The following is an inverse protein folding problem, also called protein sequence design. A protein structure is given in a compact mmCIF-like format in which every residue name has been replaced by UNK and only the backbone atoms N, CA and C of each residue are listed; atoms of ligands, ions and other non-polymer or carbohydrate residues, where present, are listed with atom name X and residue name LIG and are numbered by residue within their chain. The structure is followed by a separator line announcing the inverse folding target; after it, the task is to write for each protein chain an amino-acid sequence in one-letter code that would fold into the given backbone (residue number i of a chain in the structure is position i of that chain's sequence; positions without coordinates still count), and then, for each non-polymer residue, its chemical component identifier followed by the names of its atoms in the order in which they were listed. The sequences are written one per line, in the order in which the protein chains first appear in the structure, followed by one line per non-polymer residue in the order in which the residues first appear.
data_IF_684857478539
#
_entry.id   IF_684857478539
#
_cell.length_a   1.000
_cell.length_b   1.000
_cell.length_c   1.000
_cell.angle_alpha   90.00
_cell.angle_beta   90.00
_cell.angle_gamma   90.00
#
_symmetry.space_group_name_H-M   'P 1'
#
loop_
_entity.id
_entity.type
_entity.pdbx_description
1 polymer ?
#
# COMPACT_ATOMS: atom_id res chain seq x y z
N UNK A 1 25.37 11.81 36.48
CA UNK A 1 24.52 11.05 35.78
C UNK A 1 24.60 9.17 35.19
N UNK A 2 23.97 9.06 36.13
CA UNK A 2 23.70 7.30 35.54
C UNK A 2 23.10 7.12 34.71
N UNK A 3 23.54 6.30 33.61
CA UNK A 3 22.58 6.21 32.66
C UNK A 3 21.67 5.26 32.69
N UNK A 4 20.62 5.71 32.33
CA UNK A 4 19.63 4.67 32.81
C UNK A 4 19.80 3.17 31.89
N UNK A 5 19.79 2.28 32.65
CA UNK A 5 20.08 0.82 31.38
C UNK A 5 18.67 0.83 30.67
N UNK A 6 19.51 0.92 29.14
CA UNK A 6 18.74 0.91 28.31
C UNK A 6 18.40 -0.77 27.76
N UNK A 7 16.87 -0.16 27.97
CA UNK A 7 15.85 -1.93 27.81
C UNK A 7 15.41 -2.26 26.19
N UNK A 8 15.35 -3.72 25.95
CA UNK A 8 14.67 -3.83 24.94
C UNK A 8 13.63 -4.16 24.94
N UNK A 9 12.63 -3.23 24.33
CA UNK A 9 11.45 -2.54 24.39
C UNK A 9 10.45 -2.92 22.82
N UNK A 10 11.26 -3.20 21.70
CA UNK A 10 11.09 -3.48 20.35
C UNK A 10 10.80 -5.00 20.48
N UNK A 11 9.29 -5.29 19.69
CA UNK A 11 9.45 -7.05 19.29
C UNK A 11 9.10 -6.51 17.76
N UNK A 12 10.14 -7.43 17.67
CA UNK A 12 10.22 -7.84 16.14
C UNK A 12 9.26 -8.64 15.98
N UNK A 13 8.17 -8.30 14.95
CA UNK A 13 6.90 -8.72 14.32
C UNK A 13 6.78 -10.15 13.48
N UNK A 14 8.37 -10.31 12.82
CA UNK A 14 8.61 -11.29 12.15
C UNK A 14 9.08 -12.14 12.94
N UNK A 15 10.34 -12.40 14.11
CA UNK A 15 10.73 -13.40 14.71
C UNK A 15 10.12 -13.50 16.13
N UNK A 16 9.40 -12.30 16.63
CA UNK A 16 9.21 -12.39 17.57
C UNK A 16 10.03 -11.78 19.05
N UNK A 17 11.58 -11.89 18.75
CA UNK A 17 12.23 -11.29 19.82
C UNK A 17 12.18 -9.95 19.97
N UNK A 18 12.95 -9.38 21.17
CA UNK A 18 12.86 -7.88 21.57
C UNK A 18 14.21 -8.00 21.13
N UNK A 19 14.31 -6.27 20.96
CA UNK A 19 15.13 -5.32 20.68
C UNK A 19 15.45 -4.31 21.02
N UNK A 20 16.73 -3.72 21.09
CA UNK A 20 16.88 -2.14 21.19
C UNK A 20 16.42 -1.11 19.60
N UNK A 21 16.11 -0.16 20.30
CA UNK A 21 15.25 0.69 18.88
C UNK A 21 16.71 0.93 17.75
N UNK A 22 17.75 0.86 18.26
CA UNK A 22 18.75 0.92 17.30
C UNK A 22 18.76 -0.31 16.21
N UNK A 23 18.93 -1.21 16.88
CA UNK A 23 18.83 -2.78 16.06
C UNK A 23 17.72 -3.11 15.18
N UNK A 24 16.13 -2.10 15.39
CA UNK A 24 15.16 -1.83 14.73
C UNK A 24 15.37 -1.36 12.86
N UNK A 25 14.68 -1.98 12.34
CA UNK A 25 15.05 -1.09 10.90
C UNK A 25 13.64 -0.56 10.19
N UNK A 26 14.22 0.70 9.74
CA UNK A 26 12.81 1.48 9.12
C UNK A 26 12.50 0.66 7.67
N UNK A 27 11.56 -0.19 7.98
CA UNK A 27 11.04 -0.49 6.65
C UNK A 27 9.84 0.27 6.24
N UNK A 28 9.89 0.37 4.92
CA UNK A 28 8.95 1.16 3.80
C UNK A 28 7.55 0.56 3.76
N UNK A 29 6.68 0.84 4.12
CA UNK A 29 5.27 0.54 3.34
C UNK A 29 4.53 1.31 2.59
N UNK A 30 4.29 0.72 1.58
CA UNK A 30 5.43 -0.01 0.74
C UNK A 30 6.49 -0.07 0.39
N UNK A 31 7.51 -0.39 -0.54
CA UNK A 31 8.96 -0.64 -0.88
C UNK A 31 8.48 1.17 -1.77
N UNK A 32 9.81 1.46 -0.75
CA UNK A 32 10.53 2.96 -1.64
C UNK A 32 9.99 2.85 -3.46
N UNK A 33 10.72 1.89 -3.86
CA UNK A 33 11.06 2.02 -5.08
C UNK A 33 9.99 1.42 -5.90
N UNK A 34 7.96 0.95 -5.16
CA UNK A 34 7.49 1.38 -5.86
C UNK A 34 6.37 2.59 -5.66
N UNK A 35 6.86 3.66 -5.45
CA UNK A 35 6.30 5.44 -5.05
C UNK A 35 5.82 5.57 -3.56
N UNK A 36 6.50 4.94 -2.62
CA UNK A 36 6.59 5.20 -1.59
C UNK A 36 7.95 6.23 -1.17
N UNK A 37 7.63 7.31 -1.83
CA UNK A 37 8.85 8.32 -2.15
C UNK A 37 7.55 9.85 -2.11
N UNK A 38 8.20 11.06 -1.24
CA UNK A 38 7.51 12.65 -1.88
C UNK A 38 5.92 12.47 -1.69
N UNK A 39 5.87 11.60 -0.33
CA UNK A 39 4.35 11.60 -0.93
C UNK A 39 3.47 12.79 -0.07
N UNK A 40 2.79 13.43 -0.88
CA UNK A 40 1.71 15.18 0.04
C UNK A 40 0.82 14.57 0.26
N UNK A 41 0.54 15.41 1.22
CA UNK A 41 -0.92 15.52 1.26
C UNK A 41 -1.59 17.36 1.11
N UNK A 42 -3.41 17.10 0.30
CA UNK A 42 -3.74 17.53 -0.18
C UNK A 42 -5.22 17.95 1.27
N UNK A 43 -4.95 19.38 1.10
CA UNK A 43 -6.05 19.98 1.84
C UNK A 43 -7.34 20.11 0.87
N UNK A 44 -8.51 19.27 1.19
CA UNK A 44 -9.41 18.89 0.25
C UNK A 44 -10.17 20.58 0.37
N UNK A 45 -10.48 21.43 1.61
CA UNK A 45 -10.96 22.56 1.37
C UNK A 45 -10.65 23.13 0.87
N UNK A 46 -8.87 23.18 0.54
CA UNK A 46 -8.10 24.28 -0.52
C UNK A 46 -8.59 24.07 -1.63
N UNK A 47 -9.19 22.99 -2.29
CA UNK A 47 -9.24 22.60 -3.78
C UNK A 47 -10.75 23.01 -4.26
N UNK A 48 -11.48 23.48 -3.14
CA UNK A 48 -12.83 23.91 -3.04
C UNK A 48 -13.41 25.36 -2.74
N UNK A 49 -12.29 26.11 -2.37
CA UNK A 49 -11.91 27.11 -2.25
C UNK A 49 -12.07 28.34 -3.68
N UNK A 50 -13.22 29.14 -3.78
CA UNK A 50 -13.17 30.29 -5.07
C UNK A 50 -12.09 31.02 -5.24
N UNK A 51 -11.55 31.00 -4.10
CA UNK A 51 -10.53 32.48 -4.36
C UNK A 51 -9.18 31.76 -4.59
N UNK A 52 -9.11 30.63 -3.96
CA UNK A 52 -7.67 29.50 -4.84
C UNK A 52 -7.93 29.46 -6.06
N UNK A 53 -8.86 28.63 -6.59
CA UNK A 53 -9.00 28.19 -7.56
C UNK A 53 -9.30 29.58 -8.69
N UNK A 54 -9.41 30.33 -8.34
CA UNK A 54 -9.35 31.39 -9.60
C UNK A 54 -7.60 31.98 -9.57
N UNK A 55 -6.84 31.53 -8.34
CA UNK A 55 -4.87 32.07 -8.68
C UNK A 55 -4.63 30.80 -9.28
N UNK A 56 -5.33 29.78 -8.75
CA UNK A 56 -4.32 29.19 -9.80
C UNK A 56 -4.86 28.86 -11.38
N UNK A 57 -5.79 28.95 -11.66
CA UNK A 57 -6.49 28.83 -13.19
C UNK A 57 -5.53 30.69 -13.28
N UNK A 58 -5.56 31.61 -12.81
CA UNK A 58 -4.10 33.15 -13.45
C UNK A 58 -3.29 32.52 -13.52
N UNK A 59 -2.30 31.52 -12.61
CA UNK A 59 -1.02 31.00 -12.81
C UNK A 59 -0.73 30.08 -13.95
N UNK A 60 -1.81 29.09 -13.82
CA UNK A 60 -1.76 28.26 -15.17
C UNK A 60 -1.91 28.93 -16.66
N UNK A 61 -2.39 29.95 -16.61
CA UNK A 61 -2.82 30.47 -17.74
C UNK A 61 -1.15 31.69 -17.92
N UNK A 62 -0.83 31.99 -16.79
CA UNK A 62 0.61 32.67 -17.25
C UNK A 62 1.89 31.90 -17.85
N UNK A 63 1.61 30.50 -16.93
CA UNK A 63 2.67 29.50 -17.26
C UNK A 63 2.42 29.27 -18.70
N UNK A 64 1.34 28.79 -19.48
CA UNK A 64 1.34 28.42 -20.76
C UNK A 64 1.12 29.47 -21.40
N UNK A 65 1.14 30.71 -21.23
CA UNK A 65 1.48 31.88 -21.97
C UNK A 65 3.16 32.51 -22.18
N UNK A 66 3.91 31.39 -21.13
CA UNK A 66 5.17 31.35 -21.03
C UNK A 66 5.56 29.97 -21.78
N UNK A 67 5.25 29.56 -22.51
CA UNK A 67 5.09 28.90 -23.46
C UNK A 67 4.87 26.78 -22.53
N UNK A 68 4.75 26.84 -21.42
CA UNK A 68 4.39 25.62 -20.96
C UNK A 68 3.23 24.87 -21.63
N UNK A 69 3.49 23.31 -21.54
CA UNK A 69 2.22 22.46 -21.93
C UNK A 69 1.22 22.69 -20.71
N UNK A 70 -0.19 22.79 -21.30
CA UNK A 70 -1.36 23.25 -20.47
C UNK A 70 -1.36 22.11 -18.84
N UNK A 71 -0.72 20.40 -19.30
CA UNK A 71 -0.99 19.74 -18.36
C UNK A 71 0.27 19.79 -17.16
N UNK A 72 1.33 20.39 -17.67
CA UNK A 72 2.60 20.35 -17.05
C UNK A 72 2.51 21.62 -16.33
N UNK A 73 1.64 22.89 -16.58
CA UNK A 73 1.59 24.03 -15.91
C UNK A 73 0.43 23.78 -14.50
N UNK A 74 -0.65 22.69 -14.89
CA UNK A 74 -1.44 21.99 -13.90
C UNK A 74 -0.62 21.87 -12.73
N UNK A 75 0.03 20.65 -13.29
CA UNK A 75 0.80 20.14 -12.18
C UNK A 75 1.14 20.59 -11.18
N UNK A 76 2.45 21.79 -12.14
CA UNK A 76 3.33 22.46 -11.22
C UNK A 76 2.51 23.27 -10.58
N UNK A 77 1.44 23.92 -10.71
CA UNK A 77 0.83 24.80 -9.91
C UNK A 77 0.27 24.44 -8.81
N UNK A 78 -0.28 23.16 -8.93
CA UNK A 78 -1.07 22.09 -8.29
C UNK A 78 -0.07 21.70 -7.02
N UNK A 79 1.23 21.37 -7.08
CA UNK A 79 2.66 20.99 -6.74
C UNK A 79 2.72 21.57 -5.69
N UNK A 80 3.12 23.37 -6.33
CA UNK A 80 3.40 24.39 -5.98
C UNK A 80 2.26 25.00 -4.57
N UNK A 81 0.73 25.34 -5.03
CA UNK A 81 0.32 25.94 -3.89
C UNK A 81 -0.62 24.84 -3.21
N UNK A 82 -0.83 23.57 -3.07
CA UNK A 82 -2.03 23.06 -2.86
C UNK A 82 -1.22 21.48 -2.10
N UNK A 83 0.21 21.35 -2.98
CA UNK A 83 0.83 20.09 -1.75
C UNK A 83 1.52 20.24 -1.00
N UNK A 84 0.86 19.66 0.20
CA UNK A 84 1.60 20.02 1.25
C UNK A 84 3.02 18.45 1.86
N UNK A 85 3.62 18.95 1.59
CA UNK A 85 4.85 17.50 2.19
C UNK A 85 4.52 16.96 3.31
N UNK A 86 4.38 15.14 3.16
CA UNK A 86 3.80 14.52 4.48
C UNK A 86 4.59 13.87 4.63
N UNK A 87 5.08 12.95 3.91
CA UNK A 87 6.14 11.81 4.02
C UNK A 87 7.26 12.01 2.74
N UNK A 88 8.24 13.01 2.86
CA UNK A 88 8.71 12.94 2.11
C UNK A 88 10.15 12.18 1.48
N UNK A 89 10.31 11.20 2.72
CA UNK A 89 11.25 9.95 2.42
C UNK A 89 10.17 8.82 2.42
N UNK A 90 8.97 8.92 2.28
CA UNK A 90 8.35 7.58 2.12
C UNK A 90 7.59 7.59 3.29
N UNK A 91 6.76 6.42 4.09
CA UNK A 91 5.94 5.95 4.81
C UNK A 91 6.92 4.83 5.46
N UNK A 92 6.95 5.21 6.83
CA UNK A 92 8.15 3.93 7.05
C UNK A 92 7.62 3.47 8.75
N UNK A 93 8.11 2.05 9.04
CA UNK A 93 7.84 1.96 10.42
C UNK A 93 9.00 1.00 10.80
N UNK A 94 9.15 1.07 12.73
CA UNK A 94 10.08 -0.23 12.65
C UNK A 94 9.50 -1.15 13.41
N UNK A 95 9.16 -2.09 12.35
CA UNK A 95 8.33 -3.39 13.02
C UNK A 95 9.35 -4.75 13.04
N UNK A 96 10.46 -4.64 12.22
CA UNK A 96 11.18 -5.50 12.22
C UNK A 96 12.79 -4.95 12.70
N UNK A 97 13.19 -6.25 12.73
CA UNK A 97 14.75 -6.01 13.34
C UNK A 97 15.50 -6.06 12.14
N UNK A 98 17.03 -5.52 12.05
CA UNK A 98 17.53 -5.62 10.34
C UNK A 98 17.58 -7.10 10.10
N UNK A 99 17.74 -8.38 11.25
CA UNK A 99 17.89 -9.80 10.49
C UNK A 99 17.16 -9.97 9.73
N UNK A 100 15.86 -9.99 10.46
CA UNK A 100 14.61 -10.07 9.54
C UNK A 100 14.02 -9.08 8.25
N UNK A 101 14.52 -7.86 8.17
CA UNK A 101 14.24 -6.98 7.22
C UNK A 101 15.55 -7.74 6.23
N UNK A 102 16.49 -7.84 6.49
CA UNK A 102 17.55 -7.97 5.14
C UNK A 102 17.34 -9.71 4.92
N UNK A 103 16.55 -10.23 5.50
CA UNK A 103 16.04 -11.63 4.83
C UNK A 103 15.02 -11.43 3.93
N UNK A 104 13.29 -10.55 4.60
CA UNK A 104 13.12 -10.24 3.36
C UNK A 104 13.42 -9.62 2.39
N UNK A 105 14.23 -8.96 2.27
CA UNK A 105 15.04 -8.49 0.94
C UNK A 105 15.02 -9.22 -0.52
N UNK A 106 15.13 -10.11 -0.19
CA UNK A 106 14.87 -11.25 -1.38
C UNK A 106 13.64 -11.44 -2.20
N UNK A 107 12.65 -11.54 -1.27
CA UNK A 107 11.42 -11.73 -1.12
C UNK A 107 10.73 -9.94 -1.73
N UNK A 108 11.68 -9.20 -1.47
CA UNK A 108 11.26 -8.18 -2.39
C UNK A 108 11.90 -7.52 -3.36
N UNK A 109 12.76 -7.94 -3.76
CA UNK A 109 13.46 -8.15 -5.08
C UNK A 109 12.42 -9.22 -6.14
N UNK A 110 11.59 -10.16 -5.45
CA UNK A 110 10.99 -10.79 -6.76
C UNK A 110 9.71 -10.36 -6.80
N UNK A 111 9.53 -9.26 -5.27
CA UNK A 111 8.16 -8.61 -5.61
C UNK A 111 8.81 -7.37 -6.85
N UNK A 112 9.29 -6.72 -6.97
CA UNK A 112 9.85 -5.51 -7.64
C UNK A 112 9.89 -6.25 -9.32
N UNK A 113 10.66 -7.51 -9.50
CA UNK A 113 10.11 -7.93 -10.79
C UNK A 113 8.78 -8.28 -11.14
N UNK A 114 7.85 -8.64 -10.02
CA UNK A 114 6.03 -8.07 -10.78
C UNK A 114 5.77 -7.56 -10.93
N UNK A 115 6.12 -5.93 -9.82
CA UNK A 115 5.71 -4.70 -10.47
C UNK A 115 6.13 -4.24 -11.25
N UNK A 116 7.70 -4.47 -11.85
CA UNK A 116 7.99 -3.80 -13.14
C UNK A 116 7.59 -4.49 -14.33
N UNK A 117 6.73 -5.30 -14.38
CA UNK A 117 6.18 -5.89 -15.44
C UNK A 117 4.29 -5.42 -15.12
N UNK A 118 4.44 -4.95 -14.34
CA UNK A 118 3.02 -4.70 -13.74
C UNK A 118 2.41 -5.62 -13.85
N UNK A 119 2.44 -7.10 -13.00
CA UNK A 119 1.82 -8.19 -12.83
C UNK A 119 1.30 -9.05 -14.08
N UNK A 120 1.84 -8.24 -15.48
CA UNK A 120 1.52 -9.00 -16.76
C UNK A 120 1.43 -10.44 -16.53
N UNK A 121 0.03 -11.46 -16.89
CA UNK A 121 0.40 -12.55 -16.95
C UNK A 121 0.78 -13.16 -17.97
N UNK A 122 1.22 -12.85 -18.99
CA UNK A 122 2.25 -13.65 -19.97
C UNK A 122 3.50 -13.85 -19.44
N UNK A 123 4.27 -12.42 -18.86
CA UNK A 123 5.16 -12.30 -18.05
C UNK A 123 5.48 -13.22 -16.92
N UNK A 124 4.71 -13.09 -15.96
CA UNK A 124 4.19 -13.65 -14.13
C UNK A 124 3.78 -15.45 -15.21
N UNK A 125 3.70 -15.96 -16.07
CA UNK A 125 3.77 -17.17 -16.18
C UNK A 125 5.34 -18.04 -16.64
N UNK A 126 5.68 -17.12 -16.78
CA UNK A 126 7.57 -17.73 -17.39
C UNK A 126 8.49 -17.61 -16.15
N UNK A 127 7.78 -16.75 -15.19
CA UNK A 127 8.53 -17.11 -13.46
C UNK A 127 8.57 -18.28 -12.86
N UNK A 128 10.07 -19.17 -12.63
CA UNK A 128 9.91 -19.80 -11.61
C UNK A 128 9.26 -20.15 -10.20
N UNK A 129 8.65 -21.41 -10.11
CA UNK A 129 7.74 -21.46 -9.29
C UNK A 129 7.89 -20.56 -8.00
N UNK A 130 9.67 -21.05 -7.21
CA UNK A 130 9.96 -19.88 -6.20
C UNK A 130 9.94 -19.02 -5.97
N UNK A 131 10.26 -18.10 -6.60
CA UNK A 131 9.95 -16.41 -7.67
C UNK A 131 8.50 -16.32 -7.29
N UNK A 132 7.83 -16.70 -7.57
CA UNK A 132 6.03 -16.59 -7.59
C UNK A 132 5.62 -16.72 -6.05
N UNK A 133 6.45 -17.68 -5.44
CA UNK A 133 6.06 -17.62 -3.66
C UNK A 133 6.68 -16.59 -3.00
N UNK A 134 7.90 -16.11 -3.77
CA UNK A 134 8.30 -15.46 -3.21
C UNK A 134 7.84 -14.08 -2.88
N UNK A 135 7.37 -13.82 -3.95
CA UNK A 135 6.17 -12.30 -4.46
C UNK A 135 5.05 -12.61 -3.59
N UNK A 136 4.21 -13.75 -3.22
CA UNK A 136 3.29 -13.81 -2.49
C UNK A 136 4.25 -13.62 -1.16
N UNK A 137 5.40 -14.44 -0.61
CA UNK A 137 5.58 -13.85 0.59
C UNK A 137 6.24 -12.43 0.86
N UNK A 138 6.69 -11.83 -0.05
CA UNK A 138 6.42 -10.10 0.15
C UNK A 138 5.88 -9.39 0.44
N UNK A 139 4.89 -9.96 -0.42
CA UNK A 139 3.30 -8.59 -0.03
C UNK A 139 2.45 -9.23 1.43
N UNK A 140 2.75 -10.70 2.18
CA UNK A 140 2.10 -10.73 3.31
C UNK A 140 2.63 -9.82 4.06
N UNK A 141 4.41 -10.17 4.40
CA UNK A 141 5.23 -9.57 5.09
C UNK A 141 5.21 -7.58 5.65
N UNK A 142 4.42 -7.10 4.39
CA UNK A 142 4.40 -6.00 4.20
C UNK A 142 3.48 -5.32 4.96
N UNK A 143 2.00 -6.46 5.31
CA UNK A 143 1.31 -6.07 6.41
C UNK A 143 1.97 -6.01 7.73
N UNK A 144 3.05 -6.39 8.32
CA UNK A 144 3.81 -6.56 9.53
C UNK A 144 4.10 -4.78 9.81
N UNK A 145 3.89 -4.02 8.39
CA UNK A 145 4.70 -3.06 8.81
C UNK A 145 3.76 -1.74 9.14
N UNK A 146 2.05 -2.46 8.58
CA UNK A 146 1.75 -0.93 8.42
C UNK A 146 0.44 -0.16 9.68
N UNK A 147 0.60 0.23 10.01
CA UNK A 147 0.14 0.89 11.35
C UNK A 147 -1.59 0.31 11.58
N UNK A 148 -2.21 0.63 10.77
CA UNK A 148 -3.07 0.16 11.36
C UNK A 148 -3.41 -1.74 11.91
N UNK A 149 -2.64 -2.49 11.22
CA UNK A 149 -2.51 -3.79 11.31
C UNK A 149 -1.20 -3.59 12.93
N UNK A 150 -0.86 -2.92 13.16
CA UNK A 150 0.41 -2.80 14.28
C UNK A 150 -0.24 -3.84 15.86
N UNK A 151 -1.18 -4.20 15.99
CA UNK A 151 -2.16 -4.81 17.15
C UNK A 151 -2.49 -6.48 16.97
N UNK A 152 -2.47 -6.36 15.27
CA UNK A 152 -3.10 -7.86 14.99
C UNK A 152 -2.08 -8.98 14.89
N UNK A 153 -2.50 -9.93 15.46
CA UNK A 153 -1.67 -11.17 15.53
C UNK A 153 -1.58 -11.86 14.13
N UNK A 154 -1.05 -11.91 13.38
CA UNK A 154 -1.07 -12.94 11.87
C UNK A 154 -0.91 -14.52 11.97
N UNK A 155 -1.52 -15.35 11.34
CA UNK A 155 -1.02 -16.64 11.57
C UNK A 155 -0.50 -17.39 10.04
N UNK A 156 -0.02 -16.34 9.22
CA UNK A 156 0.94 -16.39 8.46
C UNK A 156 2.56 -16.21 8.38
N UNK A 157 2.70 -15.90 9.59
CA UNK A 157 4.44 -15.78 10.04
C UNK A 157 5.21 -16.61 9.43
N UNK A 158 4.72 -18.31 10.05
CA UNK A 158 5.73 -19.25 9.44
C UNK A 158 5.44 -19.41 8.23
N UNK A 159 4.40 -19.00 7.53
CA UNK A 159 4.27 -19.49 6.13
C UNK A 159 5.69 -18.16 5.35
N UNK A 160 5.76 -16.98 5.75
CA UNK A 160 7.00 -16.26 5.40
C UNK A 160 8.44 -16.98 6.04
N UNK A 161 8.45 -16.84 7.29
CA UNK A 161 9.77 -17.61 7.72
C UNK A 161 10.20 -18.79 7.54
N UNK A 162 9.70 -19.04 6.56
CA UNK A 162 10.22 -20.75 6.17
C UNK A 162 9.74 -20.79 4.42
N UNK A 163 11.47 -20.63 4.11
CA UNK A 163 11.31 -20.50 2.16
C UNK A 163 10.72 -21.67 1.41
N UNK A 164 10.92 -22.61 2.27
CA UNK A 164 10.73 -24.05 1.24
C UNK A 164 9.01 -24.03 1.64
N UNK A 165 8.19 -23.40 2.28
CA UNK A 165 6.87 -23.37 2.56
C UNK A 165 6.16 -22.85 1.35
N UNK A 166 5.16 -23.83 0.56
CA UNK A 166 4.75 -23.19 -0.78
C UNK A 166 3.04 -23.19 -0.44
N UNK A 167 2.70 -23.44 0.95
CA UNK A 167 1.23 -23.45 1.12
C UNK A 167 0.83 -23.04 2.39
N UNK A 168 -0.43 -22.00 2.42
CA UNK A 168 -0.69 -20.90 3.31
C UNK A 168 -2.24 -21.53 3.36
N UNK A 169 -2.66 -22.03 4.82
CA UNK A 169 -4.10 -22.36 4.84
C UNK A 169 -4.63 -21.37 6.12
N UNK A 170 -4.29 -20.57 6.38
CA UNK A 170 -4.50 -19.76 7.99
C UNK A 170 -5.59 -18.60 7.36
N UNK A 171 -6.22 -18.20 7.95
CA UNK A 171 -7.39 -17.36 7.71
C UNK A 171 -7.51 -15.77 7.08
N UNK A 172 -6.21 -15.52 6.97
CA UNK A 172 -5.72 -14.40 6.44
C UNK A 172 -5.95 -14.81 4.92
N UNK A 173 -6.70 -13.81 3.77
CA UNK A 173 -6.62 -14.04 2.55
C UNK A 173 -6.22 -12.46 1.99
N UNK A 174 -5.14 -13.13 0.69
CA UNK A 174 -4.55 -11.08 0.37
C UNK A 174 -5.13 -11.73 -1.40
N UNK A 175 -5.59 -10.17 -1.66
CA UNK A 175 -6.35 -10.26 -2.99
C UNK A 175 -5.72 -8.56 -3.41
N UNK A 176 -5.28 -8.75 -4.63
CA UNK A 176 -5.11 -7.36 -5.49
C UNK A 176 -6.19 -7.12 -6.20
N UNK A 177 -5.70 -5.76 -6.84
CA UNK A 177 -6.36 -5.10 -8.74
C UNK A 177 -5.31 -4.22 -8.88
N UNK A 178 -4.99 -4.46 -9.70
CA UNK A 178 -4.25 -3.64 -11.05
C UNK A 178 -4.56 -2.44 -10.94
N UNK A 179 -4.25 -1.02 -10.66
CA UNK A 179 -4.78 0.27 -11.07
C UNK A 179 -4.55 0.18 -12.10
N UNK A 180 -5.69 1.47 -12.70
CA UNK A 180 -5.30 1.99 -14.01
C UNK A 180 -5.89 3.28 -13.94
N UNK A 181 -4.97 4.27 -15.43
CA UNK A 181 -5.55 5.63 -15.14
C UNK A 181 -6.85 6.28 -15.30
N UNK A 182 -8.04 4.87 -14.85
CA UNK A 182 -9.22 5.16 -14.95
C UNK A 182 -9.67 5.37 -13.27
N UNK A 183 -9.04 4.90 -12.78
CA UNK A 183 -8.39 4.35 -10.92
C UNK A 183 -8.14 5.33 -10.50
N UNK A 184 -7.34 6.22 -11.03
CA UNK A 184 -6.67 7.21 -10.26
C UNK A 184 -7.48 8.76 -10.62
N UNK A 185 -8.75 8.11 -9.86
CA UNK A 185 -9.31 9.51 -9.80
C UNK A 185 -8.37 10.72 -8.62
N UNK A 186 -9.01 11.74 -8.68
CA UNK A 186 -8.28 12.85 -7.53
C UNK A 186 -8.06 12.43 -6.13
N UNK A 187 -9.25 11.34 -5.78
CA UNK A 187 -9.08 11.01 -4.53
C UNK A 187 -8.32 9.55 -4.27
N UNK A 188 -7.96 8.85 -4.95
CA UNK A 188 -8.17 7.48 -4.89
C UNK A 188 -6.61 7.29 -5.32
N UNK A 189 -5.89 7.85 -6.03
CA UNK A 189 -4.52 7.30 -6.57
C UNK A 189 -3.73 7.34 -5.70
N UNK A 190 -3.85 7.68 -4.51
CA UNK A 190 -2.73 7.89 -3.29
C UNK A 190 -1.46 6.51 -2.67
N UNK A 191 -0.52 6.53 -2.58
CA UNK A 191 -0.03 5.38 -2.10
C UNK A 191 -0.37 5.28 -0.37
N UNK A 192 -0.80 4.63 0.16
CA UNK A 192 -1.39 4.37 1.17
C UNK A 192 -1.88 3.33 1.71
N UNK A 193 -2.26 3.30 3.06
CA UNK A 193 -2.64 1.83 3.85
C UNK A 193 -4.66 2.54 4.60
N UNK A 194 -4.74 1.32 4.94
CA UNK A 194 -6.52 1.62 5.39
C UNK A 194 -6.56 0.44 6.12
N UNK A 195 -7.23 0.63 6.98
CA UNK A 195 -8.28 -0.82 7.81
C UNK A 195 -10.06 -0.45 7.44
N UNK A 196 -10.30 -1.66 7.22
CA UNK A 196 -12.08 -1.60 7.51
C UNK A 196 -12.26 -2.46 8.43
N UNK A 197 -13.55 -2.13 8.88
CA UNK A 197 -13.97 -3.29 10.05
C UNK A 197 -15.64 -3.65 9.25
N UNK A 198 -16.09 -4.73 9.34
CA UNK A 198 -17.13 -5.48 8.87
C UNK A 198 -17.93 -6.58 9.84
N UNK A 199 -18.69 -6.76 9.78
CA UNK A 199 -19.31 -7.82 10.77
C UNK A 199 -19.26 -9.17 10.57
N UNK A 200 -18.60 -9.61 9.53
CA UNK A 200 -17.38 -10.69 8.62
C UNK A 200 -16.18 -10.87 9.16
N UNK A 201 -15.37 -9.90 9.65
CA UNK A 201 -14.21 -9.93 9.53
C UNK A 201 -13.70 -8.19 9.27
N UNK A 202 -12.66 -8.53 9.27
CA UNK A 202 -11.32 -6.72 9.09
C UNK A 202 -10.42 -6.87 7.48
N UNK A 203 -10.45 -6.01 6.69
CA UNK A 203 -9.71 -5.72 5.50
C UNK A 203 -8.70 -4.68 5.98
N UNK A 204 -7.80 -5.28 6.17
CA UNK A 204 -6.30 -4.74 5.43
C UNK A 204 -5.79 -3.84 4.57
N UNK A 205 -6.11 -2.79 4.07
CA UNK A 205 -5.38 -2.26 2.91
C UNK A 205 -3.75 -1.80 2.27
N UNK A 206 -3.11 -1.82 1.24
CA UNK A 206 -1.82 -1.58 0.98
C UNK A 206 -2.07 -1.04 -0.50
N UNK A 207 -1.81 0.13 -0.46
CA UNK A 207 -1.46 0.45 -1.92
C UNK A 207 0.09 1.17 -2.49
N UNK A 208 -0.10 0.80 -3.51
CA UNK A 208 1.56 0.92 -4.35
C UNK A 208 1.35 1.80 -5.74
N UNK A 209 2.23 2.38 -6.50
CA UNK A 209 2.15 3.04 -7.72
C UNK A 209 0.62 1.84 -9.02
N UNK A 210 1.09 0.94 -9.08
CA UNK A 210 0.62 0.26 -9.74
C UNK A 210 -0.59 -0.98 -8.92
N UNK A 211 -0.68 -1.38 -7.66
CA UNK A 211 -1.99 -2.13 -7.27
C UNK A 211 -2.44 -2.06 -6.01
N UNK A 212 -3.44 -2.55 -5.49
CA UNK A 212 -3.78 -2.07 -4.36
C UNK A 212 -4.16 -3.24 -4.00
N UNK A 213 -3.61 -3.75 -2.59
CA UNK A 213 -3.40 -5.00 -1.86
C UNK A 213 -4.66 -5.26 -0.67
N UNK A 214 -5.56 -5.84 -0.54
CA UNK A 214 -6.32 -6.36 0.50
C UNK A 214 -5.97 -7.29 0.49
N UNK A 215 -5.62 -7.45 2.48
CA UNK A 215 -5.35 -8.64 3.23
C UNK A 215 -6.64 -8.66 4.19
N UNK A 216 -7.65 -9.74 4.09
CA UNK A 216 -8.78 -10.14 4.61
C UNK A 216 -9.05 -11.14 5.49
N UNK A 217 -9.62 -11.34 6.78
CA UNK A 217 -9.69 -12.45 7.34
C UNK A 217 -11.40 -12.72 7.27
N UNK A 218 -12.22 -12.88 6.71
CA UNK A 218 -13.05 -12.96 6.45
C UNK A 218 -13.92 -14.86 6.39
N UNK A 219 -14.95 -15.25 6.97
CA UNK A 219 -14.91 -16.70 7.28
C UNK A 219 -15.58 -17.13 6.34
N UNK A 220 -16.53 -16.13 5.34
CA UNK A 220 -17.04 -16.82 4.24
C UNK A 220 -16.13 -16.08 2.94
N UNK A 221 -16.17 -17.10 2.17
CA UNK A 221 -15.89 -16.93 1.49
C UNK A 221 -16.05 -16.59 0.05
N UNK A 222 -15.88 -15.81 -0.68
CA UNK A 222 -17.15 -14.71 -2.02
C UNK A 222 -16.69 -14.49 -2.74
N UNK A 223 -16.55 -14.41 -3.92
CA UNK A 223 -16.01 -14.18 -5.27
C UNK A 223 -16.06 -12.45 -5.61
N UNK A 224 -15.04 -12.49 -4.70
CA UNK A 224 -14.73 -11.17 -4.76
C UNK A 224 -13.97 -10.59 -5.98
N UNK A 225 -14.45 -9.49 -6.67
CA UNK A 225 -13.72 -8.49 -8.17
C UNK A 225 -12.60 -8.33 -7.83
N UNK A 226 -11.76 -9.37 -7.22
CA UNK A 226 -10.13 -9.31 -7.48
C UNK A 226 -9.58 -10.42 -7.36
N UNK A 227 -8.05 -10.20 -7.47
CA UNK A 227 -7.15 -11.34 -8.04
C UNK A 227 -6.57 -11.94 -7.00
N UNK A 228 -6.97 -13.32 -6.62
CA UNK A 228 -5.98 -13.94 -5.47
C UNK A 228 -4.93 -14.03 -5.72
N UNK A 229 -3.96 -13.50 -4.67
CA UNK A 229 -2.77 -13.75 -4.61
C UNK A 229 -1.85 -14.76 -5.00
N UNK A 230 -2.62 -16.06 -4.93
CA UNK A 230 -2.38 -17.47 -4.96
C UNK A 230 -2.24 -17.94 -6.40
N UNK A 231 -3.46 -16.92 -7.39
CA UNK A 231 -3.51 -17.09 -8.74
C UNK A 231 -2.32 -17.16 -9.53
N UNK A 232 -1.13 -16.01 -9.14
CA UNK A 232 0.03 -16.01 -9.81
C UNK A 232 0.54 -17.40 -10.05
N UNK A 233 0.70 -18.30 -8.90
CA UNK A 233 1.23 -19.86 -9.21
C UNK A 233 0.73 -20.57 -10.38
N UNK A 234 -0.78 -20.35 -11.04
CA UNK A 234 -1.67 -20.51 -11.73
C UNK A 234 -0.74 -20.93 -13.54
N UNK A 235 -1.37 -21.20 -14.24
CA UNK A 235 -0.84 -20.89 -15.72
C UNK A 235 -2.22 -20.50 -16.27
N UNK A 236 -3.03 -20.32 -15.80
CA UNK A 236 -4.39 -19.30 -16.08
C UNK A 236 -4.74 -18.49 -15.28
N UNK A 237 -3.61 -17.89 -14.95
CA UNK A 237 -3.30 -16.59 -13.98
C UNK A 237 -3.81 -15.38 -15.33
N UNK A 238 -5.08 -14.55 -14.48
CA UNK A 238 -5.29 -13.10 -14.74
C UNK A 238 -5.05 -12.45 -13.93
N UNK A 239 -5.75 -10.78 -14.38
CA UNK A 239 -5.55 -10.14 -13.64
C UNK A 239 -6.52 -8.99 -13.70
N UNK A 240 -7.31 -8.72 -12.68
CA UNK A 240 -8.30 -7.86 -12.56
C UNK A 240 -7.72 -6.56 -12.58
N UNK A 241 -8.17 -5.56 -13.37
CA UNK A 241 -7.83 -4.31 -13.33
C UNK A 241 -8.96 -3.26 -13.09
N UNK A 242 -8.04 -2.15 -12.26
CA UNK A 242 -9.49 -0.88 -12.19
C UNK A 242 -9.97 -0.67 -10.74
N UNK A 243 -10.76 0.50 -11.21
CA UNK A 243 -11.76 0.81 -9.96
C UNK A 243 -13.34 -0.07 -10.78
N UNK A 244 -13.35 -0.25 -11.63
CA UNK A 244 -14.36 -0.33 -12.49
C UNK A 244 -16.04 -1.14 -11.41
N UNK A 245 -16.82 -1.18 -12.62
CA UNK A 245 -18.08 -1.97 -12.04
C UNK A 245 -17.85 -2.77 -11.40
N UNK A 246 -16.45 -3.57 -11.51
CA UNK A 246 -16.30 -4.91 -10.55
C UNK A 246 -15.58 -4.24 -9.55
N UNK A 247 -15.56 -3.19 -8.94
CA UNK A 247 -15.16 -2.31 -7.93
C UNK A 247 -13.37 -2.51 -7.41
N UNK A 248 -12.72 -1.64 -7.37
CA UNK A 248 -11.59 -1.71 -6.55
C UNK A 248 -11.95 -2.05 -5.26
N UNK A 249 -11.60 -2.66 -4.12
CA UNK A 249 -12.24 -2.83 -2.85
C UNK A 249 -11.89 -1.47 -2.11
N UNK A 250 -10.82 -0.61 -2.55
CA UNK A 250 -10.82 0.78 -2.00
C UNK A 250 -11.95 1.62 -2.42
N UNK A 251 -12.17 2.05 -3.42
CA UNK A 251 -13.48 2.66 -3.68
C UNK A 251 -14.54 1.96 -2.33
N UNK A 252 -14.71 0.84 -2.48
CA UNK A 252 -15.79 0.22 -1.59
C UNK A 252 -15.31 0.23 0.03
N UNK A 253 -14.51 0.89 0.04
CA UNK A 253 -14.04 0.88 1.76
C UNK A 253 -13.77 2.15 1.97
N UNK A 254 -13.21 3.22 1.42
CA UNK A 254 -12.98 4.76 1.28
C UNK A 254 -14.10 5.66 1.44
N UNK A 255 -15.09 5.29 0.69
CA UNK A 255 -15.58 5.97 0.22
C UNK A 255 -16.97 6.08 1.28
N UNK A 256 -17.35 4.32 1.81
CA UNK A 256 -18.42 4.73 2.71
C UNK A 256 -17.80 4.70 3.99
N UNK A 257 -16.64 4.95 4.23
CA UNK A 257 -16.15 5.49 5.83
C UNK A 257 -15.81 7.02 5.45
N UNK A 258 -15.27 7.75 5.04
CA UNK A 258 -15.58 8.92 4.19
C UNK A 258 -16.98 9.51 4.73
N UNK A 259 -17.62 8.98 3.94
CA UNK A 259 -19.30 9.39 4.11
C UNK A 259 -19.75 9.19 5.87
N UNK A 260 -19.45 8.12 6.41
CA UNK A 260 -19.75 8.00 7.92
C UNK A 260 -19.36 8.60 8.76
N UNK A 261 -17.47 9.26 8.74
CA UNK A 261 -17.43 10.25 9.54
C UNK A 261 -17.66 11.65 9.20
N UNK A 262 -18.13 11.91 7.64
CA UNK A 262 -18.61 13.01 7.77
C UNK A 262 -20.13 13.15 8.52
N UNK A 263 -20.64 12.27 8.75
CA UNK A 263 -22.15 11.87 9.09
C UNK A 263 -21.81 12.51 11.13
N UNK A 264 -20.71 11.88 11.30
CA UNK A 264 -20.07 11.80 13.04
C UNK A 264 -19.71 13.29 13.09
N UNK A 265 -19.14 14.52 12.33
CA UNK A 265 -18.93 15.22 12.78
C UNK A 265 -20.15 16.37 12.57
N UNK A 266 -21.35 16.10 12.33
CA UNK A 266 -22.45 16.83 12.40
C UNK A 266 -23.30 16.67 13.32
N UNK A 267 -23.18 16.10 14.12
CA UNK A 267 -23.80 15.83 15.78
C UNK A 267 -23.02 16.35 16.87
#
# INVERSE_FOLDING_TARGET
MEKQPKTRNCRCRLCGELFFDNEMSEEHYPARSTGNNDIVKINLMDIFDPAKGKTMLEKVQKRCADGEELLDAISKVFDDDYAIPAYPKGRTARTLCKRCNTFLGVYDAAYLRFFSVGGDPQKVKGYQQQTKLQIIKALYAKFLSIPEALHEEFDFIDFIKDPNKSEYSGKWRLYFVKRTLESETLFFGDIGTGKATFDEGVVYELADNKFIFNLLNFEKHADYPMTDIFDILHKSYSIVEGLGENGGYHAGIIIPRLLSDLGKEQI
#
